data_IF_375983610884
#
_entry.id   IF_375983610884
#
_cell.length_a   1.000
_cell.length_b   1.000
_cell.length_c   1.000
_cell.angle_alpha   90.00
_cell.angle_beta   90.00
_cell.angle_gamma   90.00
#
_symmetry.space_group_name_H-M   'P 1'
#
loop_
_entity.id
_entity.type
_entity.pdbx_description
1 polymer ?
#
# COMPACT_ATOMS: atom_id res chain seq x y z
N UNK A 1 -7.54 -25.32 -5.98
CA UNK A 1 -6.65 -24.79 -4.94
C UNK A 1 -7.08 -22.96 -4.49
N UNK A 2 -7.48 -22.74 -5.98
CA UNK A 2 -7.65 -20.88 -6.15
C UNK A 2 -9.30 -20.77 -5.72
N UNK A 3 -10.05 -21.28 -5.81
CA UNK A 3 -11.17 -21.89 -5.17
C UNK A 3 -11.55 -21.46 -3.84
N UNK A 4 -10.06 -22.33 -2.96
CA UNK A 4 -10.23 -22.33 -1.16
C UNK A 4 -9.81 -20.75 -1.41
N UNK A 5 -8.67 -20.44 -1.84
CA UNK A 5 -8.39 -19.29 -1.27
C UNK A 5 -9.46 -17.57 -1.82
N UNK A 6 -10.05 -17.81 -2.40
CA UNK A 6 -11.45 -17.10 -3.30
C UNK A 6 -12.08 -16.65 -1.90
N UNK A 7 -11.95 -17.33 -0.91
CA UNK A 7 -13.45 -17.40 0.01
C UNK A 7 -12.91 -16.51 0.94
N UNK A 8 -11.79 -16.15 0.80
CA UNK A 8 -10.88 -15.12 1.99
C UNK A 8 -10.09 -13.49 1.35
N UNK A 9 -10.12 -13.83 0.32
CA UNK A 9 -9.98 -12.46 -1.09
C UNK A 9 -9.71 -12.34 -1.82
N UNK A 10 -9.39 -11.73 -2.89
CA UNK A 10 -8.74 -11.81 -4.57
C UNK A 10 -7.52 -12.76 -4.53
N UNK A 11 -7.49 -13.82 -5.45
CA UNK A 11 -6.62 -14.62 -5.26
C UNK A 11 -6.32 -14.67 -7.23
N UNK A 12 -5.17 -14.53 -7.69
CA UNK A 12 -4.63 -14.29 -8.92
C UNK A 12 -3.45 -15.32 -8.51
N UNK A 13 -3.03 -16.26 -10.37
CA UNK A 13 -1.91 -16.92 -10.34
C UNK A 13 -0.74 -15.46 -11.08
N UNK A 14 0.62 -15.95 -10.85
CA UNK A 14 1.71 -15.57 -10.69
C UNK A 14 2.72 -16.18 -10.96
N UNK A 15 3.38 -16.01 -11.86
CA UNK A 15 5.27 -17.00 -11.79
C UNK A 15 5.94 -16.87 -10.62
N UNK A 16 6.57 -17.44 -10.36
CA UNK A 16 7.84 -17.99 -9.00
C UNK A 16 8.27 -17.06 -9.13
N UNK A 17 9.13 -15.96 -10.14
CA UNK A 17 10.23 -15.32 -10.32
C UNK A 17 9.10 -13.93 -9.31
N UNK A 18 7.94 -13.63 -9.59
CA UNK A 18 7.16 -12.91 -9.23
C UNK A 18 6.80 -12.25 -7.58
N UNK A 19 6.73 -13.98 -7.15
CA UNK A 19 6.25 -13.63 -5.86
C UNK A 19 7.13 -12.20 -4.61
N UNK A 20 8.10 -11.71 -4.94
CA UNK A 20 8.93 -11.10 -3.99
C UNK A 20 8.51 -9.68 -4.05
N UNK A 21 7.81 -9.63 -5.48
CA UNK A 21 7.38 -8.41 -5.94
C UNK A 21 5.61 -8.53 -4.89
N UNK A 22 5.20 -9.61 -4.90
CA UNK A 22 3.81 -9.99 -4.62
C UNK A 22 3.67 -9.71 -2.70
N UNK A 23 5.26 -9.92 -2.43
CA UNK A 23 5.31 -9.62 -0.53
C UNK A 23 5.66 -8.29 -0.63
N UNK A 24 6.19 -7.76 -1.51
CA UNK A 24 6.29 -6.14 -1.44
C UNK A 24 5.71 -5.42 -1.82
N UNK A 25 4.81 -5.67 -2.42
CA UNK A 25 3.23 -4.72 -3.21
C UNK A 25 2.27 -5.20 -2.05
N UNK A 26 1.95 -6.40 -1.89
CA UNK A 26 0.50 -6.30 -1.42
C UNK A 26 0.76 -7.50 0.06
N UNK A 27 1.66 -8.21 0.14
CA UNK A 27 2.48 -8.76 1.67
C UNK A 27 2.45 -8.29 2.67
N UNK A 28 2.78 -6.91 2.45
CA UNK A 28 3.78 -5.46 2.93
C UNK A 28 2.28 -4.33 2.85
N UNK A 29 1.41 -4.25 1.96
CA UNK A 29 0.79 -3.01 1.34
C UNK A 29 -0.03 -2.83 2.67
N UNK A 30 -0.49 -3.96 3.10
CA UNK A 30 -1.66 -3.01 4.74
C UNK A 30 -1.02 -2.74 5.83
N UNK A 31 0.75 -2.57 6.10
CA UNK A 31 1.08 -1.68 6.77
C UNK A 31 1.36 -0.51 5.98
N UNK A 32 1.90 0.15 5.16
CA UNK A 32 1.75 1.33 4.43
C UNK A 32 0.36 2.27 4.58
N UNK A 33 -0.30 1.35 4.63
CA UNK A 33 -1.90 1.76 5.02
C UNK A 33 -2.16 2.19 6.40
N UNK A 34 -2.04 1.66 7.23
CA UNK A 34 -1.86 1.86 8.36
C UNK A 34 -1.22 3.22 9.11
N UNK A 35 0.32 3.08 8.43
CA UNK A 35 1.12 3.67 8.82
C UNK A 35 0.68 5.74 7.89
N UNK A 36 0.24 5.56 6.98
CA UNK A 36 -0.41 6.51 6.32
C UNK A 36 -1.84 6.96 7.66
N UNK A 37 -2.62 6.05 7.96
CA UNK A 37 -3.72 6.21 8.71
C UNK A 37 -3.41 6.85 9.91
N UNK A 38 -2.20 6.49 10.47
CA UNK A 38 -1.00 6.99 11.64
C UNK A 38 -1.18 8.29 11.46
N UNK A 39 -0.59 8.84 10.37
CA UNK A 39 -0.40 10.16 10.04
C UNK A 39 -1.80 11.17 9.75
N UNK A 40 -3.28 10.24 9.68
CA UNK A 40 -4.07 11.01 9.38
C UNK A 40 -5.15 11.15 10.82
N UNK A 41 -4.53 10.08 11.30
CA UNK A 41 -5.00 10.19 12.54
C UNK A 41 -4.64 11.59 13.80
N UNK A 42 -3.33 11.81 13.71
CA UNK A 42 -2.58 12.57 14.43
C UNK A 42 -3.28 14.13 13.55
N UNK A 43 -2.53 14.50 12.18
CA UNK A 43 -3.35 15.44 11.62
C UNK A 43 -4.95 16.08 11.80
N UNK A 44 -5.59 14.59 12.01
CA UNK A 44 -7.24 15.09 12.66
C UNK A 44 -7.47 15.94 13.45
N UNK A 45 -6.03 15.41 14.62
CA UNK A 45 -6.42 15.76 16.05
C UNK A 45 -5.71 17.14 16.21
N UNK A 46 -4.71 17.88 15.65
CA UNK A 46 -3.92 18.90 15.58
C UNK A 46 -4.92 20.12 14.52
N UNK A 47 -6.22 19.49 13.79
CA UNK A 47 -7.17 20.13 13.31
C UNK A 47 -8.37 20.49 13.61
N UNK A 48 -8.70 19.65 15.28
CA UNK A 48 -9.83 19.62 15.98
C UNK A 48 -10.79 18.71 16.03
N UNK A 49 -10.43 17.87 15.26
CA UNK A 49 -11.47 16.75 15.25
C UNK A 49 -11.13 16.14 16.15
N UNK A 50 -12.63 15.22 16.85
CA UNK A 50 -12.73 14.10 17.98
C UNK A 50 -12.31 12.53 17.53
N UNK A 51 -11.39 11.69 18.17
CA UNK A 51 -10.54 10.72 17.68
C UNK A 51 -11.59 9.66 16.72
N UNK A 52 -12.58 9.17 17.50
CA UNK A 52 -13.13 8.61 16.89
C UNK A 52 -13.81 9.05 15.66
N UNK A 53 -14.71 10.23 15.90
CA UNK A 53 -14.89 10.56 14.48
C UNK A 53 -13.97 11.00 13.14
N UNK A 54 -12.91 11.21 13.81
CA UNK A 54 -11.98 10.98 12.76
C UNK A 54 -11.45 9.30 12.02
N UNK A 55 -11.27 8.93 13.18
CA UNK A 55 -11.26 6.63 12.64
C UNK A 55 -12.50 6.54 11.51
N UNK A 56 -13.86 7.10 11.90
CA UNK A 56 -14.29 6.87 10.98
C UNK A 56 -14.29 7.38 10.11
N UNK A 57 -14.00 8.75 9.51
CA UNK A 57 -14.00 9.60 8.67
C UNK A 57 -12.98 8.89 7.32
N UNK A 58 -11.64 8.82 8.38
CA UNK A 58 -10.70 8.04 7.50
C UNK A 58 -10.88 6.84 6.62
N UNK A 59 -11.64 5.80 7.70
CA UNK A 59 -11.86 4.24 7.54
C UNK A 59 -12.65 4.71 6.01
N UNK A 60 -13.85 5.10 6.21
CA UNK A 60 -14.79 6.07 5.23
C UNK A 60 -13.48 6.38 3.01
N UNK A 61 -12.96 7.30 4.11
CA UNK A 61 -12.28 7.32 2.82
C UNK A 61 -11.87 6.89 2.12
N UNK A 62 -10.40 5.71 3.16
CA UNK A 62 -10.12 4.81 2.55
C UNK A 62 -10.71 3.48 1.71
N UNK A 63 -11.90 3.11 2.03
CA UNK A 63 -13.13 2.45 1.47
C UNK A 63 -13.36 2.91 0.18
N UNK A 64 -13.96 4.42 0.30
CA UNK A 64 -14.62 4.76 -0.54
C UNK A 64 -14.04 4.91 -1.85
N UNK A 65 -12.32 5.18 -1.90
CA UNK A 65 -11.29 5.46 -2.57
C UNK A 65 -10.57 4.12 -3.27
N UNK A 66 -11.36 2.88 -2.70
CA UNK A 66 -10.89 1.54 -3.39
C UNK A 66 -11.62 1.30 -3.98
N UNK A 67 -12.88 1.72 -3.47
CA UNK A 67 -13.99 0.82 -4.17
C UNK A 67 -14.48 1.36 -5.07
N UNK A 68 -14.16 3.01 -5.70
CA UNK A 68 -13.98 3.70 -6.38
C UNK A 68 -12.72 3.33 -7.64
N UNK A 69 -11.54 3.12 -7.05
CA UNK A 69 -10.43 2.43 -8.10
C UNK A 69 -10.80 0.88 -8.14
N UNK A 70 -12.02 -0.08 -7.94
CA UNK A 70 -12.15 -1.29 -8.31
C UNK A 70 -13.25 -1.16 -9.14
N UNK A 71 -14.37 -0.13 -8.85
CA UNK A 71 -15.54 -0.10 -10.39
C UNK A 71 -15.25 0.52 -11.46
N UNK A 72 -14.13 1.61 -11.51
CA UNK A 72 -14.09 2.33 -12.52
C UNK A 72 -12.93 2.30 -13.39
N UNK A 73 -13.15 2.07 -14.83
CA UNK A 73 -12.66 2.07 -15.63
C UNK A 73 -11.56 2.95 -16.08
N UNK A 74 -10.86 4.21 -15.05
CA UNK A 74 -10.85 5.25 -14.64
C UNK A 74 -8.97 5.23 -14.51
N UNK A 75 -8.18 5.86 -15.32
CA UNK A 75 -6.86 5.53 -13.96
C UNK A 75 -6.99 5.99 -13.02
N UNK A 76 -5.68 6.13 -11.70
CA UNK A 76 -5.87 6.81 -10.90
C UNK A 76 -5.58 8.21 -11.03
N UNK A 77 -4.86 8.49 -11.67
CA UNK A 77 -4.64 9.83 -12.17
C UNK A 77 -5.99 10.80 -12.74
N UNK A 78 -6.56 9.76 -13.32
CA UNK A 78 -7.49 10.66 -13.83
C UNK A 78 -8.93 10.67 -12.75
N UNK A 79 -9.07 9.60 -11.93
CA UNK A 79 -9.89 9.50 -10.72
C UNK A 79 -9.60 11.16 -9.56
N UNK A 80 -8.26 10.96 -9.39
CA UNK A 80 -7.27 12.35 -8.44
C UNK A 80 -8.06 13.47 -9.38
N UNK A 81 -7.96 13.44 -10.33
CA UNK A 81 -8.12 15.09 -11.24
C UNK A 81 -9.40 15.14 -11.00
N UNK A 82 -10.40 14.08 -11.14
CA UNK A 82 -12.22 14.88 -10.79
C UNK A 82 -12.13 15.32 -9.89
N UNK A 83 -11.83 15.18 -8.55
CA UNK A 83 -11.77 15.21 -6.80
C UNK A 83 -11.06 16.68 -7.22
N UNK A 84 -10.49 16.60 -7.89
CA UNK A 84 -9.39 18.40 -7.67
C UNK A 84 -9.87 19.86 -7.97
N UNK A 85 -10.27 20.52 -7.72
CA UNK A 85 -10.86 21.62 -8.79
C UNK A 85 -9.33 22.53 -8.44
N UNK A 86 -9.07 23.19 -9.43
CA UNK A 86 -8.53 24.70 -9.56
C UNK A 86 -8.27 25.73 -8.55
N UNK A 87 -7.35 26.00 -7.46
CA UNK A 87 -7.75 26.47 -6.56
C UNK A 87 -8.10 25.93 -4.84
N UNK A 88 -8.96 24.98 -5.02
CA UNK A 88 -9.20 24.35 -4.20
C UNK A 88 -8.46 23.73 -3.09
N UNK A 89 -9.04 23.22 -2.22
CA UNK A 89 -8.66 22.04 -0.84
C UNK A 89 -7.50 21.07 -1.03
N UNK A 90 -8.46 20.21 -2.05
CA UNK A 90 -7.89 19.16 -2.70
C UNK A 90 -6.06 19.56 -3.26
N UNK A 91 -6.30 20.68 -4.11
CA UNK A 91 -5.16 20.86 -4.97
C UNK A 91 -4.19 20.92 -3.96
N UNK A 92 -4.26 21.96 -3.34
CA UNK A 92 -3.21 22.56 -1.86
C UNK A 92 -2.95 21.68 -0.71
N UNK A 93 -3.19 20.74 -0.93
CA UNK A 93 -2.89 19.14 0.17
C UNK A 93 -2.29 18.31 -0.99
N UNK A 94 -2.49 17.95 -2.42
CA UNK A 94 -1.88 17.23 -3.19
C UNK A 94 -0.47 17.88 -3.20
N UNK A 95 -0.95 19.68 -3.26
CA UNK A 95 0.96 19.95 -3.58
C UNK A 95 2.00 19.22 -2.73
N UNK A 96 0.89 19.67 -1.13
CA UNK A 96 2.28 19.49 -0.16
C UNK A 96 2.66 17.90 -0.80
N UNK A 97 2.09 17.00 -0.49
CA UNK A 97 2.10 15.81 -1.44
C UNK A 97 3.42 15.86 -1.80
N UNK A 98 3.61 16.22 -3.13
CA UNK A 98 4.15 16.16 -3.88
C UNK A 98 5.38 17.04 -3.37
N UNK A 99 5.28 18.13 -3.05
CA UNK A 99 6.55 18.75 -2.39
C UNK A 99 7.24 17.82 -1.14
N UNK A 100 6.85 17.00 -0.82
CA UNK A 100 7.54 15.93 0.25
C UNK A 100 7.69 14.81 -0.83
N UNK A 101 7.26 14.04 -1.76
CA UNK A 101 8.10 13.19 -2.81
C UNK A 101 7.56 12.06 -2.09
N UNK A 102 5.89 12.42 -1.77
CA UNK A 102 5.66 10.64 -1.59
C UNK A 102 4.93 9.55 -2.47
N UNK A 103 5.08 10.07 -3.41
CA UNK A 103 4.95 8.99 -4.83
C UNK A 103 6.39 7.97 -4.60
N UNK A 104 7.41 9.38 -4.71
CA UNK A 104 8.53 8.52 -4.80
C UNK A 104 9.02 8.01 -3.51
N UNK A 105 8.39 8.05 -2.27
CA UNK A 105 8.72 7.29 -1.01
C UNK A 105 8.02 6.12 -0.89
N UNK A 106 6.44 6.07 -1.34
CA UNK A 106 6.23 5.05 -1.63
C UNK A 106 6.75 3.80 -2.67
N UNK A 107 6.78 4.50 -4.02
CA UNK A 107 7.94 3.39 -5.11
C UNK A 107 9.05 2.83 -4.34
N UNK A 108 10.02 3.67 -3.68
CA UNK A 108 11.25 3.40 -3.36
C UNK A 108 10.90 2.15 -1.89
N UNK A 109 9.71 2.37 -0.87
CA UNK A 109 9.13 1.62 -0.40
C UNK A 109 8.74 0.19 -0.62
N UNK A 110 8.07 0.10 -1.76
CA UNK A 110 7.78 -1.37 -2.07
C UNK A 110 9.25 -1.96 -3.01
N UNK A 111 9.44 -1.18 -3.95
CA UNK A 111 10.74 -1.80 -4.41
C UNK A 111 12.08 -2.73 -3.18
N UNK A 112 12.10 -1.24 -2.18
CA UNK A 112 12.72 -1.76 -1.05
C UNK A 112 12.34 -3.16 -0.05
N UNK A 113 11.19 -3.27 -0.13
CA UNK A 113 10.40 -4.53 1.01
C UNK A 113 10.56 -5.52 -0.32
N UNK A 114 10.14 -5.66 -1.84
CA UNK A 114 10.80 -6.53 -2.76
C UNK A 114 12.14 -6.79 -2.60
N UNK A 115 13.21 -6.26 -2.71
CA UNK A 115 14.79 -6.43 -2.56
C UNK A 115 14.66 -7.12 -1.35
N UNK A 116 14.60 -6.93 -0.09
CA UNK A 116 13.95 -7.55 1.61
C UNK A 116 13.86 -8.97 1.32
N UNK A 117 12.86 -9.52 0.49
CA UNK A 117 12.04 -10.63 0.43
C UNK A 117 13.03 -11.28 -0.15
N UNK A 118 13.75 -10.59 -1.17
CA UNK A 118 15.08 -11.81 -2.50
C UNK A 118 15.96 -12.02 -1.26
N UNK A 119 16.51 -10.49 -0.21
CA UNK A 119 17.78 -11.00 0.37
C UNK A 119 17.32 -12.44 1.34
N UNK A 120 16.24 -12.19 1.96
CA UNK A 120 15.79 -13.58 3.24
C UNK A 120 15.66 -14.56 2.14
N UNK A 121 15.04 -14.57 1.40
CA UNK A 121 15.08 -16.07 0.64
C UNK A 121 16.46 -16.69 0.22
N UNK A 122 17.02 -15.79 -0.10
CA UNK A 122 18.80 -16.19 -0.54
C UNK A 122 19.55 -16.49 0.86
N UNK A 123 19.21 -15.90 1.92
CA UNK A 123 19.79 -16.32 3.00
C UNK A 123 19.42 -17.63 3.99
N UNK A 124 18.19 -17.88 4.02
CA UNK A 124 17.22 -18.99 4.38
C UNK A 124 17.73 -20.29 3.28
N UNK A 125 17.93 -19.82 1.77
CA UNK A 125 18.48 -21.18 0.46
C UNK A 125 19.74 -21.42 1.25
N UNK A 126 20.85 -20.32 1.30
CA UNK A 126 22.08 -20.77 2.24
C UNK A 126 22.22 -21.09 2.87
N UNK A 127 21.76 -20.92 4.17
CA UNK A 127 21.39 -21.93 5.47
C UNK A 127 21.40 -23.38 5.38
N UNK A 128 20.23 -23.34 4.30
CA UNK A 128 19.89 -24.64 4.28
C UNK A 128 20.98 -25.46 3.37
N UNK A 129 21.31 -25.09 2.30
CA UNK A 129 22.64 -25.45 1.77
C UNK A 129 23.59 -25.94 2.49
N UNK A 130 23.76 -25.34 3.63
CA UNK A 130 24.72 -25.07 4.59
C UNK A 130 24.93 -26.66 5.35
N UNK A 131 23.50 -26.56 6.05
CA UNK A 131 22.91 -27.36 7.08
C UNK A 131 23.04 -29.32 6.19
N UNK A 132 22.98 -29.14 5.01
CA UNK A 132 22.85 -30.44 3.92
C UNK A 132 24.22 -30.78 3.54
N UNK A 133 25.23 -30.46 4.03
CA UNK A 133 26.52 -30.91 3.40
C UNK A 133 26.57 -32.28 4.33
N UNK A 134 27.10 -33.49 3.07
CA UNK A 134 27.59 -34.33 3.86
C UNK A 134 29.39 -34.31 4.86
N UNK A 135 29.54 -34.62 5.69
CA UNK A 135 31.03 -34.82 6.43
C UNK A 135 32.09 -35.32 5.28
#
# INVERSE_FOLDING_TARGET
>A
MQELFNTIGLTTNVEEYQLDAVTGLSGSGPAYIYYLVEAMEKSAAEIGLEKQTAKQLIIQTLFGAAEMLSKSDKEPAQLRFEVTSPGGTTEAGISILEQHGVQTAFVSCIKEATAQSKRLGQLFGDELATANRPL
#
